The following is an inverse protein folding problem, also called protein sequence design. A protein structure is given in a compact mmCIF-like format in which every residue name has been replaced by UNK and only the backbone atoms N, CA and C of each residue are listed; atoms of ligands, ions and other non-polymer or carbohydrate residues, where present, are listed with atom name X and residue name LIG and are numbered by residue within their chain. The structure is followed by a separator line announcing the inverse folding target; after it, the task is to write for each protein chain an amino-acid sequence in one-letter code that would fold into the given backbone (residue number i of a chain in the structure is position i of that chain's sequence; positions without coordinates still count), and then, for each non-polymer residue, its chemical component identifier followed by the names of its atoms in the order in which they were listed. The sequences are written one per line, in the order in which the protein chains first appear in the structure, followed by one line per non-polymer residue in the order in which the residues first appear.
data_IF_640833114470
#
_entry.id   IF_640833114470
#
_cell.length_a   1.000
_cell.length_b   1.000
_cell.length_c   1.000
_cell.angle_alpha   90.00
_cell.angle_beta   90.00
_cell.angle_gamma   90.00
#
_symmetry.space_group_name_H-M   'P 1'
#
loop_
_entity.id
_entity.type
_entity.pdbx_description
1 polymer ?
#
# COMPACT_ATOMS: atom_id res chain seq x y z
N UNK A 1 -10.70 16.81 20.29
CA UNK A 1 -10.34 15.90 22.07
C UNK A 1 -9.95 14.67 21.40
N UNK A 2 -9.05 13.96 20.97
CA UNK A 2 -8.87 12.62 21.18
C UNK A 2 -7.77 11.93 21.98
N UNK A 3 -8.58 10.72 22.92
CA UNK A 3 -7.79 10.63 24.07
C UNK A 3 -6.86 9.24 23.29
N UNK A 4 -5.42 9.31 23.39
CA UNK A 4 -4.30 7.83 23.09
C UNK A 4 -4.29 7.63 24.98
N UNK A 5 -4.66 6.02 25.01
CA UNK A 5 -4.33 5.55 26.23
C UNK A 5 -3.31 4.22 25.23
N UNK A 6 -2.06 4.93 26.17
CA UNK A 6 -0.72 4.06 26.59
C UNK A 6 -0.96 2.74 27.21
N UNK A 7 -0.23 1.81 26.72
CA UNK A 7 -0.21 0.40 27.56
C UNK A 7 1.21 1.18 28.08
N UNK A 8 1.21 0.72 29.13
CA UNK A 8 2.43 0.21 29.45
C UNK A 8 2.74 -0.64 30.14
N UNK A 9 3.82 -1.66 29.81
CA UNK A 9 3.89 -3.22 30.32
C UNK A 9 5.04 -3.18 31.24
N UNK A 10 4.79 -2.87 32.63
CA UNK A 10 5.35 -2.88 33.52
C UNK A 10 5.97 -4.15 33.93
N UNK A 11 6.94 -4.57 33.42
CA UNK A 11 8.00 -5.43 33.77
C UNK A 11 8.67 -5.65 35.12
N UNK A 12 7.61 -6.02 36.13
CA UNK A 12 8.08 -6.07 37.55
C UNK A 12 9.26 -7.18 37.96
N UNK A 13 10.78 -6.52 37.97
CA UNK A 13 11.33 -7.52 39.02
C UNK A 13 11.31 -7.88 40.46
N UNK A 14 10.72 -8.64 40.14
CA UNK A 14 11.11 -9.36 41.84
C UNK A 14 12.65 -9.66 42.28
N UNK A 15 13.26 -9.11 42.81
CA UNK A 15 14.64 -9.81 43.42
C UNK A 15 14.22 -9.62 45.09
N UNK A 16 15.00 -10.91 45.53
CA UNK A 16 15.12 -10.77 46.87
C UNK A 16 13.99 -11.24 48.09
N UNK A 17 14.49 -12.56 48.42
CA UNK A 17 14.82 -12.34 50.09
C UNK A 17 15.51 -13.77 50.32
N UNK A 18 16.57 -14.01 50.89
CA UNK A 18 17.68 -14.88 51.59
C UNK A 18 16.74 -16.03 52.34
N UNK A 19 17.04 -17.47 52.63
CA UNK A 19 17.00 -18.04 53.66
C UNK A 19 17.90 -17.68 54.58
N UNK A 20 17.90 -17.34 56.01
CA UNK A 20 18.77 -17.02 57.26
C UNK A 20 18.90 -18.37 58.20
N UNK A 21 19.92 -18.68 57.92
CA UNK A 21 20.65 -19.92 59.16
C UNK A 21 20.30 -19.88 60.64
N UNK A 22 19.83 -21.34 61.07
CA UNK A 22 19.77 -21.69 62.21
C UNK A 22 20.15 -23.14 62.64
N UNK A 23 21.15 -23.62 63.58
CA UNK A 23 21.58 -24.38 63.95
C UNK A 23 20.74 -26.06 64.32
N UNK A 24 21.56 -27.18 64.53
CA UNK A 24 22.31 -27.64 65.09
C UNK A 24 22.49 -29.47 64.75
N UNK A 25 23.76 -29.48 65.18
CA UNK A 25 24.14 -31.02 65.15
C UNK A 25 25.51 -31.59 64.48
N UNK A 26 26.52 -31.77 65.21
CA UNK A 26 27.69 -32.25 64.71
C UNK A 26 27.53 -33.73 64.59
N UNK A 27 28.19 -34.41 63.86
CA UNK A 27 29.18 -35.10 64.20
C UNK A 27 30.45 -35.04 63.66
N UNK A 28 31.58 -34.75 64.72
CA UNK A 28 33.51 -35.40 64.34
C UNK A 28 34.24 -35.52 63.28
N UNK A 29 35.28 -35.52 63.00
CA UNK A 29 36.26 -34.65 61.86
C UNK A 29 36.96 -36.05 61.79
N UNK A 30 36.84 -37.10 60.32
CA UNK A 30 37.56 -38.12 59.90
C UNK A 30 37.86 -36.86 58.56
N UNK A 31 39.50 -36.92 58.65
CA UNK A 31 40.56 -36.29 57.93
C UNK A 31 40.56 -36.85 56.35
N UNK A 32 39.95 -36.52 55.76
CA UNK A 32 40.27 -36.38 54.33
C UNK A 32 40.12 -35.65 53.88
N UNK A 33 41.93 -35.17 53.54
CA UNK A 33 42.06 -33.92 52.83
C UNK A 33 42.02 -34.09 51.13
N UNK A 34 40.96 -34.04 50.64
CA UNK A 34 40.96 -34.34 48.87
C UNK A 34 39.28 -34.21 48.47
N UNK A 35 38.98 -33.20 48.93
CA UNK A 35 37.47 -32.62 48.06
C UNK A 35 37.53 -31.21 47.93
N UNK A 36 38.48 -30.38 48.67
CA UNK A 36 38.22 -28.84 48.20
C UNK A 36 38.71 -28.41 46.85
N UNK A 37 40.05 -29.16 46.47
CA UNK A 37 40.37 -28.63 45.12
C UNK A 37 39.28 -29.10 43.83
N UNK A 38 38.42 -29.90 44.22
CA UNK A 38 38.23 -30.82 42.60
C UNK A 38 36.04 -29.56 42.65
N UNK A 39 35.96 -29.29 44.26
CA UNK A 39 34.52 -28.64 44.10
C UNK A 39 35.24 -27.19 43.20
N UNK A 40 36.18 -26.43 43.87
CA UNK A 40 36.75 -25.14 43.10
C UNK A 40 36.63 -25.09 41.43
N UNK A 41 37.70 -26.20 41.11
CA UNK A 41 37.99 -27.01 39.54
C UNK A 41 36.02 -26.84 39.24
N UNK A 42 35.95 -28.00 39.43
CA UNK A 42 34.27 -27.83 38.93
C UNK A 42 32.82 -26.64 38.77
N UNK A 43 33.72 -25.68 39.78
CA UNK A 43 33.05 -24.33 39.85
C UNK A 43 33.33 -23.51 38.63
N UNK A 44 34.50 -23.51 38.67
CA UNK A 44 35.32 -22.66 37.69
C UNK A 44 35.22 -23.29 35.95
N UNK A 45 34.98 -24.18 36.52
CA UNK A 45 34.68 -25.22 34.64
C UNK A 45 33.01 -24.64 34.44
N UNK A 46 32.59 -25.18 35.40
CA UNK A 46 30.58 -24.39 35.15
C UNK A 46 30.59 -22.98 34.79
N UNK A 47 31.39 -22.05 35.70
CA UNK A 47 32.04 -20.84 35.31
C UNK A 47 32.04 -20.36 33.79
N UNK A 48 33.39 -21.45 33.42
CA UNK A 48 33.55 -21.13 31.94
C UNK A 48 32.27 -21.20 30.92
N UNK A 49 31.82 -22.44 31.14
CA UNK A 49 30.71 -23.21 30.24
C UNK A 49 29.86 -21.86 30.00
N UNK A 50 29.15 -21.66 31.09
CA UNK A 50 28.09 -20.51 31.65
C UNK A 50 28.58 -19.01 30.68
N UNK A 51 30.14 -18.72 30.96
CA UNK A 51 30.37 -17.28 29.94
C UNK A 51 30.13 -17.63 28.45
N UNK A 52 30.42 -18.85 28.24
CA UNK A 52 30.92 -19.08 27.09
C UNK A 52 29.28 -19.52 26.41
N UNK A 53 28.46 -19.78 26.96
CA UNK A 53 27.10 -19.94 26.43
C UNK A 53 26.11 -18.61 26.46
N UNK A 54 26.72 -17.46 27.25
CA UNK A 54 26.52 -16.01 27.37
C UNK A 54 26.45 -15.57 25.98
N UNK A 55 28.18 -15.88 25.84
CA UNK A 55 29.28 -15.41 24.86
C UNK A 55 28.37 -15.56 22.92
N UNK A 56 27.62 -17.03 23.38
CA UNK A 56 27.60 -17.79 21.95
C UNK A 56 25.62 -17.16 21.61
N UNK A 57 25.46 -16.68 22.89
CA UNK A 57 23.88 -16.51 23.11
C UNK A 57 23.80 -14.39 22.46
N UNK A 58 25.38 -14.32 22.87
CA UNK A 58 24.75 -12.80 22.61
C UNK A 58 25.48 -12.56 21.32
N UNK A 59 26.23 -13.08 21.03
CA UNK A 59 26.21 -13.55 19.16
C UNK A 59 25.13 -13.50 18.01
N UNK A 60 24.62 -14.77 18.64
CA UNK A 60 23.42 -15.24 17.86
C UNK A 60 21.93 -13.40 18.34
N UNK A 61 22.12 -13.20 19.30
CA UNK A 61 21.10 -11.82 19.40
C UNK A 61 21.58 -10.71 18.62
N UNK A 62 23.11 -10.72 18.13
CA UNK A 62 23.51 -9.63 17.44
C UNK A 62 23.51 -10.11 16.32
N UNK A 63 23.22 -11.48 15.77
CA UNK A 63 22.68 -11.46 14.09
C UNK A 63 21.60 -11.62 14.35
N UNK A 64 20.76 -11.97 15.33
CA UNK A 64 19.16 -11.55 14.51
C UNK A 64 18.68 -10.37 14.60
N UNK A 65 19.47 -9.87 15.24
CA UNK A 65 19.60 -8.13 14.84
C UNK A 65 19.86 -7.49 13.60
N UNK A 66 20.41 -8.17 13.64
CA UNK A 66 21.39 -7.40 11.84
C UNK A 66 20.47 -8.43 10.39
N UNK A 67 19.86 -9.29 11.24
CA UNK A 67 18.86 -9.82 10.26
C UNK A 67 17.44 -9.20 10.22
N UNK A 68 17.03 -8.71 11.71
CA UNK A 68 15.72 -7.85 11.93
C UNK A 68 16.05 -6.61 10.88
N UNK A 69 16.92 -5.92 11.05
CA UNK A 69 17.26 -4.72 10.53
C UNK A 69 17.44 -5.18 8.97
N UNK A 70 17.54 -6.13 8.40
CA UNK A 70 18.01 -6.10 6.45
C UNK A 70 16.44 -6.20 6.40
N UNK A 71 15.77 -7.33 6.94
CA UNK A 71 14.65 -7.69 6.45
C UNK A 71 13.59 -6.40 6.93
N UNK A 72 14.10 -5.45 7.88
CA UNK A 72 13.06 -3.86 8.00
C UNK A 72 13.47 -3.08 6.52
N UNK A 73 14.44 -3.47 6.36
CA UNK A 73 15.24 -2.11 5.26
C UNK A 73 14.50 -2.77 3.67
N UNK A 74 14.81 -3.91 3.54
CA UNK A 74 14.22 -4.58 2.43
C UNK A 74 12.35 -4.60 2.14
N UNK A 75 11.59 -4.70 3.63
CA UNK A 75 10.24 -4.37 3.79
C UNK A 75 10.17 -2.94 2.89
N UNK A 76 10.76 -1.96 3.92
CA UNK A 76 10.52 -0.25 3.54
C UNK A 76 11.21 -0.17 1.96
N UNK A 77 12.29 -0.67 1.36
CA UNK A 77 12.36 -0.52 -0.39
C UNK A 77 11.09 -1.25 -0.87
N UNK A 78 10.71 -2.32 -0.53
CA UNK A 78 9.48 -2.97 -1.39
C UNK A 78 7.95 -1.72 -1.04
N UNK A 79 7.69 -1.29 -0.23
CA UNK A 79 6.85 -0.05 0.47
C UNK A 79 7.03 1.19 -0.33
N UNK A 80 8.35 1.54 -1.00
CA UNK A 80 8.34 2.63 -1.33
C UNK A 80 8.42 2.46 -3.10
N UNK A 81 8.73 1.16 -3.46
CA UNK A 81 8.35 0.42 -5.22
C UNK A 81 6.80 0.40 -5.43
N UNK A 82 6.31 -0.01 -4.85
CA UNK A 82 5.05 -0.58 -4.54
C UNK A 82 4.16 1.15 -4.54
N UNK A 83 4.57 1.90 -3.55
CA UNK A 83 4.25 3.52 -3.55
C UNK A 83 4.60 4.43 -5.23
N UNK A 84 5.45 4.20 -5.87
CA UNK A 84 6.05 4.64 -6.64
C UNK A 84 4.70 3.86 -7.76
N UNK A 85 4.46 2.45 -7.91
CA UNK A 85 4.15 1.86 -9.30
C UNK A 85 2.36 2.07 -8.49
N UNK A 86 1.85 2.41 -7.69
CA UNK A 86 0.70 3.09 -7.40
C UNK A 86 0.29 4.17 -7.83
N UNK A 87 1.36 5.47 -7.85
CA UNK A 87 1.39 6.81 -7.95
C UNK A 87 1.47 6.19 -9.28
N UNK A 88 2.19 5.82 -10.37
CA UNK A 88 2.20 6.10 -11.66
C UNK A 88 1.15 5.10 -12.35
N UNK A 89 0.19 4.17 -11.70
CA UNK A 89 -0.97 3.53 -12.08
C UNK A 89 -2.41 4.57 -12.10
N UNK A 90 -2.03 5.34 -10.78
CA UNK A 90 -2.71 6.53 -10.79
C UNK A 90 -2.85 7.97 -11.73
N UNK A 91 -1.53 7.95 -12.26
CA UNK A 91 -1.04 8.99 -13.16
C UNK A 91 -1.81 8.35 -14.56
N UNK A 92 -1.44 7.05 -14.42
CA UNK A 92 -1.97 6.27 -16.12
C UNK A 92 -3.72 6.88 -16.34
N UNK A 93 -4.27 6.35 -15.20
CA UNK A 93 -5.48 6.43 -15.22
C UNK A 93 -6.26 7.59 -14.93
N UNK A 94 -5.61 8.58 -14.64
CA UNK A 94 -5.83 10.11 -14.63
C UNK A 94 -5.64 10.49 -16.61
N UNK A 95 -4.18 10.23 -17.09
CA UNK A 95 -3.99 10.95 -18.64
C UNK A 95 -4.93 9.99 -19.48
N UNK A 96 -5.44 9.13 -19.49
CA UNK A 96 -6.96 8.03 -19.78
C UNK A 96 -8.06 9.18 -19.78
N UNK A 97 -8.32 9.26 -18.48
CA UNK A 97 -9.58 10.19 -18.30
C UNK A 97 -9.61 11.49 -18.43
N UNK A 98 -8.45 12.34 -18.97
CA UNK A 98 -8.34 13.75 -19.47
C UNK A 98 -8.10 13.77 -21.16
N UNK A 99 -7.96 12.46 -21.32
CA UNK A 99 -8.01 12.10 -23.33
C UNK A 99 -9.63 11.48 -23.50
N UNK A 100 -10.06 10.91 -22.72
CA UNK A 100 -11.23 10.88 -22.74
C UNK A 100 -12.54 12.13 -23.13
N UNK A 101 -12.04 13.09 -22.05
CA UNK A 101 -12.53 14.40 -21.79
C UNK A 101 -12.53 15.23 -23.14
N UNK A 102 -11.20 14.92 -23.16
CA UNK A 102 -10.47 15.86 -24.87
C UNK A 102 -11.34 15.15 -25.46
N UNK A 103 -11.84 14.27 -26.04
CA UNK A 103 -12.31 13.51 -27.37
C UNK A 103 -14.06 14.19 -27.29
N UNK A 104 -14.48 13.77 -25.85
CA UNK A 104 -15.98 14.26 -25.81
C UNK A 104 -16.13 15.50 -26.56
N UNK A 105 -15.16 16.83 -25.42
CA UNK A 105 -15.37 17.89 -26.24
C UNK A 105 -14.93 17.92 -27.28
N UNK A 106 -14.14 17.36 -28.14
CA UNK A 106 -13.89 17.71 -29.57
C UNK A 106 -14.80 17.43 -30.26
N UNK A 107 -16.12 15.82 -30.48
CA UNK A 107 -16.59 15.80 -30.83
C UNK A 107 -17.69 16.53 -30.68
N UNK A 108 -18.33 17.03 -29.77
CA UNK A 108 -19.24 18.33 -29.40
C UNK A 108 -19.03 19.34 -29.83
N UNK A 109 -17.69 19.92 -30.03
CA UNK A 109 -17.22 20.81 -30.88
C UNK A 109 -17.77 21.06 -32.47
N UNK A 110 -17.09 19.77 -32.60
CA UNK A 110 -17.51 19.54 -34.26
C UNK A 110 -19.29 18.89 -34.52
N UNK A 111 -19.91 18.91 -33.84
CA UNK A 111 -21.18 18.61 -33.89
C UNK A 111 -21.99 19.92 -33.56
N UNK A 112 -21.83 20.77 -32.67
CA UNK A 112 -22.35 22.05 -32.91
C UNK A 112 -21.85 23.05 -33.76
N UNK A 113 -20.10 22.86 -34.59
CA UNK A 113 -20.40 23.94 -35.14
C UNK A 113 -21.37 23.26 -36.20
N UNK A 114 -21.52 22.27 -36.66
CA UNK A 114 -21.98 21.26 -38.08
C UNK A 114 -23.52 22.02 -37.67
N UNK A 115 -24.22 22.17 -36.94
CA UNK A 115 -25.57 22.23 -36.44
C UNK A 115 -25.54 23.73 -37.08
N UNK A 116 -24.70 24.44 -35.98
CA UNK A 116 -24.62 26.06 -36.48
C UNK A 116 -24.47 26.36 -38.02
N UNK A 117 -23.85 25.63 -39.14
CA UNK A 117 -23.41 25.84 -40.54
C UNK A 117 -25.18 25.31 -40.64
N UNK A 118 -25.52 24.32 -40.81
CA UNK A 118 -26.63 23.80 -41.40
C UNK A 118 -27.78 25.18 -40.89
N UNK A 119 -28.09 25.30 -39.26
CA UNK A 119 -28.72 26.18 -39.30
C UNK A 119 -28.85 27.69 -40.19
N UNK A 120 -27.45 28.05 -40.33
CA UNK A 120 -27.47 29.61 -40.99
C UNK A 120 -27.71 28.95 -42.44
N UNK A 121 -27.31 28.19 -43.23
CA UNK A 121 -27.96 27.73 -44.62
C UNK A 121 -29.18 27.81 -44.30
N UNK A 122 -29.92 27.56 -43.47
CA UNK A 122 -31.36 27.13 -43.39
C UNK A 122 -31.92 28.34 -43.61
N UNK A 123 -31.40 29.24 -42.69
CA UNK A 123 -32.42 30.55 -41.92
C UNK A 123 -32.11 31.33 -43.54
N UNK A 124 -30.24 31.53 -44.25
CA UNK A 124 -30.17 32.13 -45.24
C UNK A 124 -31.81 31.58 -46.68
N UNK A 125 -31.73 29.93 -46.80
CA UNK A 125 -33.04 29.93 -47.81
C UNK A 125 -34.04 30.12 -47.58
N UNK A 126 -34.56 30.05 -45.98
CA UNK A 126 -35.59 30.79 -45.58
C UNK A 126 -35.99 31.82 -45.67
N UNK A 127 -34.94 32.86 -45.34
CA UNK A 127 -35.20 34.61 -45.88
C UNK A 127 -35.26 34.88 -47.72
N UNK A 128 -34.62 34.04 -48.13
CA UNK A 128 -34.87 33.81 -49.81
C UNK A 128 -36.23 33.70 -50.34
N UNK A 129 -36.71 32.76 -49.46
CA UNK A 129 -37.90 32.39 -49.71
C UNK A 129 -39.35 33.08 -48.82
N UNK A 130 -38.74 33.83 -48.29
CA UNK A 130 -39.83 34.79 -47.14
C UNK A 130 -40.34 33.77 -46.08
N UNK A 131 -40.15 32.36 -46.82
CA UNK A 131 -41.05 32.16 -45.22
C UNK A 131 -40.74 31.60 -43.98
N UNK A 132 -41.83 32.34 -43.12
CA UNK A 132 -41.41 32.33 -41.77
C UNK A 132 -41.74 30.86 -40.94
N UNK A 133 -42.33 29.81 -41.54
CA UNK A 133 -42.24 28.54 -41.18
C UNK A 133 -41.00 27.83 -41.34
N UNK A 134 -40.35 28.13 -42.31
CA UNK A 134 -38.89 27.56 -42.77
C UNK A 134 -37.87 28.25 -41.74
N UNK A 135 -38.10 29.70 -41.03
CA UNK A 135 -37.37 29.58 -40.19
C UNK A 135 -37.44 29.29 -39.11
N UNK A 136 -38.61 29.05 -38.48
CA UNK A 136 -38.85 28.55 -37.15
C UNK A 136 -38.61 26.71 -37.40
N UNK A 137 -38.74 26.27 -38.29
CA UNK A 137 -38.31 24.56 -38.16
C UNK A 137 -36.81 24.85 -38.48
N UNK A 138 -36.15 25.55 -39.09
CA UNK A 138 -34.63 25.80 -39.10
C UNK A 138 -34.14 25.37 -37.36
N UNK A 139 -34.63 26.82 -36.88
CA UNK A 139 -34.33 26.88 -35.25
C UNK A 139 -34.58 25.90 -34.27
N UNK A 140 -35.63 24.92 -34.93
CA UNK A 140 -36.33 24.00 -34.00
C UNK A 140 -35.47 22.86 -33.99
N UNK A 141 -35.03 22.35 -35.51
CA UNK A 141 -33.93 21.84 -35.74
C UNK A 141 -32.62 22.11 -35.31
N UNK A 142 -32.12 22.97 -35.09
CA UNK A 142 -31.16 23.83 -34.55
C UNK A 142 -31.09 23.43 -32.98
N UNK A 143 -31.83 23.47 -32.09
CA UNK A 143 -32.17 23.46 -30.92
C UNK A 143 -32.22 22.37 -30.81
N UNK A 144 -32.98 21.20 -31.08
CA UNK A 144 -32.49 19.58 -31.41
C UNK A 144 -31.42 19.20 -31.36
N UNK A 145 -30.84 19.26 -32.46
CA UNK A 145 -29.59 18.88 -32.72
C UNK A 145 -28.32 19.63 -31.18
N UNK A 146 -28.75 20.94 -30.83
CA UNK A 146 -27.89 21.01 -29.78
C UNK A 146 -27.70 20.68 -28.59
N UNK A 147 -29.55 20.12 -28.31
CA UNK A 147 -29.52 19.35 -26.63
C UNK A 147 -29.36 18.01 -27.16
N UNK A 148 -29.27 17.56 -28.17
CA UNK A 148 -28.59 16.12 -28.68
C UNK A 148 -27.16 16.00 -28.37
N UNK A 149 -26.50 17.04 -29.02
CA UNK A 149 -25.11 16.99 -28.53
C UNK A 149 -25.06 17.41 -27.10
N UNK A 150 -25.02 18.18 -26.27
CA UNK A 150 -25.04 18.58 -25.51
C UNK A 150 -25.36 16.97 -24.12
N UNK A 151 -26.33 16.23 -24.29
CA UNK A 151 -26.73 14.83 -23.94
C UNK A 151 -25.74 14.21 -24.17
N UNK A 152 -25.03 13.56 -25.54
CA UNK A 152 -23.85 13.06 -25.81
C UNK A 152 -23.04 13.25 -25.23
N UNK A 153 -22.70 14.49 -25.31
CA UNK A 153 -21.07 15.07 -24.15
C UNK A 153 -21.42 14.83 -22.27
N UNK A 154 -22.89 14.73 -21.83
CA UNK A 154 -23.02 14.79 -20.62
C UNK A 154 -22.83 13.12 -20.34
N UNK A 155 -23.41 12.19 -21.00
CA UNK A 155 -23.00 10.66 -21.30
C UNK A 155 -21.66 10.73 -21.47
N UNK A 156 -20.69 11.18 -22.06
CA UNK A 156 -19.59 10.49 -22.39
C UNK A 156 -18.48 10.91 -20.82
N UNK A 157 -19.11 12.03 -20.53
CA UNK A 157 -18.31 12.82 -19.35
C UNK A 157 -18.69 11.17 -18.27
N UNK A 158 -19.66 11.57 -18.09
CA UNK A 158 -20.64 10.90 -17.06
C UNK A 158 -19.71 9.33 -16.80
N UNK A 159 -19.95 8.45 -18.29
CA UNK A 159 -18.99 6.85 -18.41
C UNK A 159 -17.37 7.59 -18.10
N UNK A 160 -16.59 8.07 -18.57
CA UNK A 160 -15.19 8.65 -18.27
C UNK A 160 -15.22 8.49 -16.58
N UNK A 161 -15.45 9.37 -16.32
CA UNK A 161 -15.81 9.64 -14.85
C UNK A 161 -15.65 7.89 -13.94
N UNK A 162 -16.92 7.62 -14.44
CA UNK A 162 -16.97 6.09 -13.88
C UNK A 162 -16.13 5.31 -14.04
N UNK A 163 -15.40 5.31 -14.97
CA UNK A 163 -14.77 4.82 -15.63
C UNK A 163 -13.13 5.05 -14.74
N UNK A 164 -12.85 6.27 -14.62
CA UNK A 164 -11.85 6.65 -13.36
C UNK A 164 -12.41 6.56 -12.11
N UNK A 165 -12.96 6.30 -11.69
CA UNK A 165 -13.00 6.12 -10.16
C UNK A 165 -13.25 4.61 -9.95
N UNK A 166 -13.72 3.55 -10.98
CA UNK A 166 -13.64 2.09 -11.45
C UNK A 166 -12.04 1.89 -10.69
N UNK A 167 -11.19 2.79 -11.84
CA UNK A 167 -9.88 2.28 -11.82
C UNK A 167 -9.04 2.82 -10.61
N UNK A 168 -9.46 4.01 -10.04
CA UNK A 168 -8.96 4.27 -8.28
C UNK A 168 -9.67 3.95 -7.68
N UNK A 169 -11.10 2.50 -7.63
CA UNK A 169 -11.10 1.48 -6.72
C UNK A 169 -10.13 0.39 -6.84
N UNK A 170 -10.05 -0.04 -8.03
CA UNK A 170 -9.12 -1.03 -8.38
C UNK A 170 -7.50 -1.05 -7.62
N UNK A 171 -7.31 -0.08 -8.34
CA UNK A 171 -5.99 0.24 -7.53
C UNK A 171 -5.45 0.57 -6.40
N UNK A 172 -6.84 1.02 -5.49
CA UNK A 172 -6.69 1.22 -3.99
C UNK A 172 -6.91 -0.62 -3.27
N UNK A 173 -7.58 -0.74 -4.21
CA UNK A 173 -7.79 -2.51 -4.04
C UNK A 173 -6.76 -3.61 -3.89
N UNK A 174 -5.90 -3.41 -5.09
CA UNK A 174 -4.77 -3.77 -5.08
C UNK A 174 -3.29 -3.66 -4.24
N UNK A 175 -3.66 -2.79 -3.89
CA UNK A 175 -2.39 -1.82 -2.76
C UNK A 175 -2.87 -1.77 -1.55
N UNK A 176 -3.93 -2.23 -1.11
CA UNK A 176 -4.07 -2.22 0.32
C UNK A 176 -4.19 -3.56 0.58
N UNK A 177 -4.10 -4.95 0.22
CA UNK A 177 -3.95 -6.44 0.23
C UNK A 177 -2.66 -6.65 0.50
N UNK A 178 -1.94 -7.25 1.74
CA UNK A 178 -1.12 -7.96 2.13
C UNK A 178 -0.51 -8.75 0.89
N UNK A 179 0.55 -8.48 0.53
CA UNK A 179 0.72 -9.46 -0.61
C UNK A 179 1.88 -10.79 0.18
N UNK A 180 1.43 -11.81 0.23
CA UNK A 180 2.05 -13.24 0.17
C UNK A 180 2.83 -12.91 -0.75
N UNK A 181 4.25 -12.70 -0.47
CA UNK A 181 5.21 -12.70 -1.92
C UNK A 181 5.07 -13.90 -2.73
N UNK A 182 4.38 -14.00 -3.94
CA UNK A 182 5.06 -15.36 -4.83
C UNK A 182 6.33 -15.69 -4.96
N UNK A 183 6.84 -16.92 -4.37
CA UNK A 183 7.83 -16.96 -5.14
C UNK A 183 7.84 -17.11 -6.08
N UNK A 184 8.90 -16.98 -7.00
CA UNK A 184 9.24 -17.03 -8.05
C UNK A 184 9.46 -18.29 -8.72
N UNK A 185 8.01 -19.21 -9.19
CA UNK A 185 8.68 -20.39 -9.76
C UNK A 185 9.19 -20.27 -10.74
N UNK A 186 10.01 -21.07 -10.81
CA UNK A 186 11.59 -21.26 -11.90
C UNK A 186 11.02 -21.76 -12.92
N UNK A 187 9.72 -21.77 -13.72
CA UNK A 187 9.68 -22.30 -15.01
C UNK A 187 11.11 -23.44 -15.86
N UNK A 188 11.28 -24.71 -15.67
CA UNK A 188 12.38 -25.48 -16.51
C UNK A 188 12.48 -25.01 -17.58
N UNK A 189 13.79 -24.59 -18.31
CA UNK A 189 14.05 -24.15 -19.75
C UNK A 189 14.50 -25.34 -20.48
N UNK A 190 13.57 -25.24 -21.59
CA UNK A 190 13.29 -26.73 -22.74
C UNK A 190 14.22 -26.06 -23.62
N UNK A 191 15.43 -27.12 -23.66
CA UNK A 191 16.44 -27.28 -24.71
C UNK A 191 16.04 -27.64 -25.98
N UNK A 192 16.66 -26.80 -27.06
CA UNK A 192 16.26 -27.27 -28.63
C UNK A 192 16.73 -28.68 -28.83
#
# INVERSE_FOLDING_TARGET
MKKTISVFISLVFVFSVLPVWADETSPTPSVSASPLKERRDNKNERLQETKEKVKEAREKVKEMKDVRKEAALEKARELKRRAVERVQALKRAETAYRAALKQAKDIYQAASKRAKEEFDLAKQRAKETNSKEAAKAARESYQMAKKAAQQAFETAKKAARDAFEAAKQSIRSYYSSPTTSPTPTTTPMATP
#
